data_IF_778197610464
#
_entry.id   IF_778197610464
#
_cell.length_a   1.000
_cell.length_b   1.000
_cell.length_c   1.000
_cell.angle_alpha   90.00
_cell.angle_beta   90.00
_cell.angle_gamma   90.00
#
_symmetry.space_group_name_H-M   'P 1'
#
loop_
_entity.id
_entity.type
_entity.pdbx_description
1 polymer ?
#
# COMPACT_ATOMS: atom_id res chain seq x y z
N UNK A 1 -13.81 -5.59 -13.61
CA UNK A 1 -14.20 -5.33 -14.47
C UNK A 1 -15.09 -6.27 -15.69
N UNK A 2 -16.63 -6.71 -14.80
CA UNK A 2 -17.59 -7.59 -15.41
C UNK A 2 -18.70 -7.70 -14.87
N UNK A 3 -18.86 -6.17 -14.27
CA UNK A 3 -20.00 -6.34 -13.60
C UNK A 3 -21.49 -5.75 -14.30
N UNK A 4 -21.07 -5.16 -15.57
CA UNK A 4 -21.67 -3.95 -16.16
C UNK A 4 -21.92 -5.30 -17.53
N UNK A 5 -23.25 -5.56 -17.82
CA UNK A 5 -23.86 -6.19 -19.42
C UNK A 5 -23.41 -7.73 -19.69
N UNK A 6 -24.35 -8.52 -18.99
CA UNK A 6 -24.45 -9.89 -18.70
C UNK A 6 -26.05 -10.30 -18.54
N UNK A 7 -27.25 -9.38 -18.93
CA UNK A 7 -28.42 -10.14 -18.49
C UNK A 7 -28.89 -10.83 -19.60
N UNK A 8 -29.27 -12.30 -19.59
CA UNK A 8 -30.27 -12.61 -20.76
C UNK A 8 -30.24 -13.26 -21.57
N UNK A 9 -28.72 -14.02 -22.29
CA UNK A 9 -28.69 -14.65 -23.00
C UNK A 9 -27.31 -15.75 -23.15
N UNK A 10 -27.42 -16.71 -22.41
CA UNK A 10 -26.17 -18.30 -22.69
C UNK A 10 -25.49 -18.12 -23.73
N UNK A 11 -26.09 -18.21 -25.00
CA UNK A 11 -25.38 -18.66 -26.32
C UNK A 11 -24.92 -17.41 -26.65
N UNK A 12 -25.00 -16.05 -26.29
CA UNK A 12 -23.82 -14.99 -26.59
C UNK A 12 -22.89 -15.02 -25.86
N UNK A 13 -22.89 -15.19 -24.70
CA UNK A 13 -21.67 -15.29 -23.64
C UNK A 13 -20.35 -15.94 -24.07
N UNK A 14 -20.99 -17.40 -24.90
CA UNK A 14 -19.96 -18.28 -25.03
C UNK A 14 -19.58 -17.90 -26.18
N UNK A 15 -19.57 -17.06 -27.23
CA UNK A 15 -19.03 -16.36 -28.32
C UNK A 15 -18.09 -15.28 -28.20
N UNK A 16 -19.01 -14.46 -27.05
CA UNK A 16 -17.76 -13.18 -26.49
C UNK A 16 -16.65 -13.84 -25.78
N UNK A 17 -16.78 -14.96 -24.98
CA UNK A 17 -15.56 -15.16 -24.36
C UNK A 17 -14.35 -14.96 -24.68
N UNK A 18 -14.52 -15.02 -26.34
CA UNK A 18 -13.36 -15.21 -27.26
C UNK A 18 -12.32 -13.87 -27.53
N UNK A 19 -13.17 -12.66 -26.82
CA UNK A 19 -12.79 -11.65 -26.86
C UNK A 19 -13.07 -10.93 -25.46
N UNK A 20 -13.37 -11.52 -24.03
CA UNK A 20 -12.56 -11.39 -22.90
C UNK A 20 -11.31 -11.82 -22.28
N UNK A 21 -10.98 -10.97 -22.46
CA UNK A 21 -9.15 -11.25 -21.92
C UNK A 21 -8.85 -10.86 -20.45
N UNK A 22 -8.63 -11.51 -19.66
CA UNK A 22 -8.43 -10.87 -17.78
C UNK A 22 -6.93 -10.16 -18.16
N UNK A 23 -7.03 -9.19 -17.71
CA UNK A 23 -6.42 -8.07 -17.72
C UNK A 23 -6.10 -7.99 -15.57
N UNK A 24 -4.96 -8.00 -15.31
CA UNK A 24 -4.29 -7.71 -13.98
C UNK A 24 -4.15 -6.49 -14.11
N UNK A 25 -4.13 -5.91 -12.69
CA UNK A 25 -3.49 -4.15 -12.09
C UNK A 25 -2.72 -5.00 -11.27
N UNK A 26 -1.06 -4.70 -11.55
CA UNK A 26 -0.40 -4.88 -10.76
C UNK A 26 1.20 -4.89 -10.98
N UNK A 27 1.94 -5.91 -11.09
CA UNK A 27 3.34 -6.20 -11.62
C UNK A 27 3.88 -7.20 -12.06
N UNK A 28 4.58 -7.36 -12.92
CA UNK A 28 5.10 -8.61 -13.67
C UNK A 28 6.48 -8.68 -13.80
N UNK A 29 7.42 -9.10 -13.39
CA UNK A 29 8.75 -9.50 -13.74
C UNK A 29 9.13 -10.87 -13.85
N UNK A 30 9.83 -11.38 -15.08
CA UNK A 30 10.41 -12.08 -14.99
C UNK A 30 12.02 -12.40 -15.67
N UNK A 31 12.94 -13.11 -14.86
CA UNK A 31 14.71 -12.90 -15.31
C UNK A 31 14.72 -14.17 -14.81
N UNK A 32 15.67 -14.83 -16.31
CA UNK A 32 16.39 -16.05 -16.01
C UNK A 32 17.87 -15.32 -15.55
N UNK A 33 18.48 -16.46 -14.66
CA UNK A 33 19.60 -16.48 -13.93
C UNK A 33 19.90 -17.82 -14.34
N UNK A 34 21.07 -17.98 -13.58
CA UNK A 34 22.05 -18.79 -13.56
C UNK A 34 22.91 -19.17 -12.15
N UNK A 35 23.06 -19.94 -11.58
CA UNK A 35 23.60 -20.37 -10.38
C UNK A 35 23.82 -21.83 -10.76
N UNK A 36 25.66 -21.84 -10.06
CA UNK A 36 26.34 -23.13 -10.67
C UNK A 36 26.36 -24.07 -11.68
N UNK A 37 26.09 -23.27 -13.25
CA UNK A 37 25.95 -23.38 -14.38
C UNK A 37 24.28 -23.93 -14.52
N UNK A 38 23.63 -23.89 -13.92
CA UNK A 38 22.43 -24.73 -13.97
C UNK A 38 21.34 -22.82 -14.41
N UNK A 39 20.94 -22.96 -15.56
CA UNK A 39 19.71 -21.71 -15.77
C UNK A 39 18.36 -22.01 -15.41
N UNK A 40 17.13 -21.46 -14.54
CA UNK A 40 16.60 -20.93 -14.34
C UNK A 40 16.10 -19.83 -14.18
N UNK A 41 14.38 -20.04 -14.68
CA UNK A 41 13.78 -18.42 -14.68
C UNK A 41 13.09 -18.56 -13.53
N UNK A 42 13.00 -16.84 -13.13
CA UNK A 42 12.50 -16.89 -11.81
C UNK A 42 11.50 -15.59 -11.92
N UNK A 43 10.21 -15.33 -11.20
CA UNK A 43 9.41 -14.48 -11.87
C UNK A 43 8.65 -13.76 -10.22
N UNK A 44 8.52 -12.62 -10.61
CA UNK A 44 7.64 -11.81 -9.59
C UNK A 44 6.13 -11.34 -9.95
N UNK A 45 5.27 -11.51 -9.82
CA UNK A 45 3.22 -11.06 -10.27
C UNK A 45 2.84 -10.92 -9.11
N UNK A 46 2.91 -9.61 -8.73
CA UNK A 46 2.06 -8.67 -8.24
C UNK A 46 0.46 -8.65 -8.18
N UNK A 47 -0.35 -8.64 -7.76
CA UNK A 47 -1.85 -8.59 -8.39
C UNK A 47 -2.93 -7.58 -7.69
N UNK A 48 -3.20 -6.78 -7.44
CA UNK A 48 -4.07 -5.93 -6.86
C UNK A 48 -5.36 -6.34 -7.29
N UNK A 49 -6.46 -6.81 -5.94
CA UNK A 49 -7.71 -6.39 -5.81
C UNK A 49 -8.68 -5.36 -6.61
N UNK A 50 -9.12 -5.75 -7.13
CA UNK A 50 -10.17 -4.69 -7.63
C UNK A 50 -11.01 -4.69 -6.77
N UNK A 51 -11.55 -5.32 -5.60
CA UNK A 51 -12.62 -4.87 -4.71
C UNK A 51 -11.95 -3.72 -3.52
N UNK A 52 -12.64 -2.86 -3.10
CA UNK A 52 -12.13 -1.39 -2.43
C UNK A 52 -10.96 -1.28 -2.65
N UNK A 53 -10.62 -0.41 -3.95
CA UNK A 53 -9.63 -0.29 -4.44
C UNK A 53 -9.93 0.96 -4.35
N UNK A 54 -8.34 2.11 -4.01
CA UNK A 54 -8.59 3.46 -3.94
C UNK A 54 -7.25 4.02 -3.31
N UNK A 55 -7.25 5.41 -3.38
CA UNK A 55 -6.03 6.22 -2.83
C UNK A 55 -5.75 6.03 -1.83
N UNK A 56 -4.40 6.58 -1.12
CA UNK A 56 -4.03 6.44 0.02
C UNK A 56 -4.73 6.82 1.38
N UNK A 57 -5.44 8.04 1.34
CA UNK A 57 -6.63 8.79 2.44
C UNK A 57 -7.92 8.80 2.29
N UNK A 58 -8.47 7.87 0.64
CA UNK A 58 -9.80 8.08 0.89
C UNK A 58 -10.41 6.46 0.86
N UNK A 59 -9.25 5.38 0.87
CA UNK A 59 -10.07 3.95 0.99
C UNK A 59 -9.00 3.22 1.79
N UNK A 60 -9.47 2.69 3.30
CA UNK A 60 -9.26 2.35 3.91
C UNK A 60 -9.98 1.10 5.21
N UNK A 61 -9.23 0.29 5.36
CA UNK A 61 -10.05 -1.06 6.14
C UNK A 61 -10.99 -1.72 5.49
N UNK A 62 -11.91 -2.17 5.59
CA UNK A 62 -12.99 -3.36 5.02
C UNK A 62 -14.25 -2.52 4.59
N UNK A 63 -14.89 -2.78 3.66
CA UNK A 63 -16.24 -3.16 2.85
C UNK A 63 -17.28 -3.78 3.64
N UNK A 64 -18.41 -3.83 3.51
CA UNK A 64 -19.47 -4.68 4.40
C UNK A 64 -18.81 -6.00 3.77
N UNK A 65 -18.50 -6.58 2.59
CA UNK A 65 -18.25 -7.65 2.12
C UNK A 65 -16.84 -8.28 2.77
N UNK A 66 -16.21 -7.79 3.60
CA UNK A 66 -15.11 -7.96 4.03
C UNK A 66 -14.05 -7.87 3.56
N UNK A 67 -13.68 -7.22 2.05
CA UNK A 67 -12.87 -7.11 0.67
C UNK A 67 -11.98 -6.08 1.91
N UNK A 68 -10.51 -6.18 2.00
CA UNK A 68 -9.86 -4.61 2.82
C UNK A 68 -9.43 -4.87 1.45
N UNK A 69 -9.09 -2.78 1.60
CA UNK A 69 -8.60 -2.04 1.16
C UNK A 69 -7.58 -2.14 0.28
N UNK A 70 -7.03 -2.32 -0.60
CA UNK A 70 -5.28 -2.39 -1.43
C UNK A 70 -4.72 -3.44 -0.97
N UNK A 71 -6.13 -4.69 -1.04
CA UNK A 71 -5.73 -5.72 -0.63
C UNK A 71 -4.22 -6.61 -2.31
N UNK A 72 -3.27 -6.68 -2.00
CA UNK A 72 -2.69 -6.91 -3.16
C UNK A 72 -1.71 -8.62 -2.62
N UNK A 73 -1.97 -9.53 -3.94
CA UNK A 73 -1.48 -10.80 -3.80
C UNK A 73 -0.05 -10.89 -4.66
N UNK A 74 0.77 -11.37 -3.90
CA UNK A 74 2.65 -11.38 -4.05
C UNK A 74 2.64 -12.90 -4.53
N UNK A 75 3.18 -13.17 -5.57
CA UNK A 75 3.39 -14.88 -6.05
C UNK A 75 4.88 -14.20 -7.06
N UNK A 76 5.55 -15.49 -5.90
CA UNK A 76 6.63 -15.56 -6.44
C UNK A 76 7.25 -17.31 -7.10
N UNK A 77 7.40 -17.15 -8.25
CA UNK A 77 7.60 -18.14 -9.56
C UNK A 77 9.13 -18.38 -9.41
N UNK A 78 9.29 -19.92 -9.21
CA UNK A 78 10.83 -20.51 -10.05
C UNK A 78 10.56 -21.36 -10.70
N UNK A 79 10.81 -21.52 -12.07
CA UNK A 79 11.33 -22.38 -13.20
C UNK A 79 12.50 -23.37 -13.49
N UNK A 80 12.50 -24.29 -13.33
CA UNK A 80 13.37 -24.67 -13.90
C UNK A 80 13.60 -27.00 -13.95
N UNK A 81 14.05 -27.31 -15.54
CA UNK A 81 14.22 -28.03 -16.20
C UNK A 81 12.06 -28.87 -16.01
N UNK A 82 11.25 -27.71 -16.49
CA UNK A 82 10.16 -28.23 -16.42
C UNK A 82 9.58 -28.07 -15.13
N UNK A 83 10.01 -28.24 -13.97
CA UNK A 83 9.02 -28.71 -12.67
C UNK A 83 8.85 -26.50 -12.75
N UNK A 84 8.20 -26.69 -11.86
CA UNK A 84 8.03 -25.13 -11.32
C UNK A 84 7.49 -25.13 -9.86
N UNK A 85 7.86 -24.19 -9.12
CA UNK A 85 7.58 -23.94 -7.70
C UNK A 85 6.93 -22.31 -7.44
N UNK A 86 5.73 -22.53 -6.83
CA UNK A 86 5.52 -21.26 -6.35
C UNK A 86 5.16 -20.76 -4.88
N UNK A 87 5.01 -19.32 -4.41
CA UNK A 87 5.60 -19.30 -3.15
C UNK A 87 4.58 -17.68 -3.57
N UNK A 88 3.33 -17.80 -2.48
CA UNK A 88 2.00 -16.92 -2.54
C UNK A 88 2.21 -15.98 -1.21
N UNK A 89 1.90 -14.54 -1.33
CA UNK A 89 1.87 -13.79 -0.29
C UNK A 89 0.96 -12.71 0.14
N UNK A 90 0.38 -12.13 0.83
CA UNK A 90 -0.49 -11.33 1.13
C UNK A 90 -0.10 -10.02 1.90
N UNK A 91 -0.53 -9.06 1.31
CA UNK A 91 -0.65 -7.37 1.64
C UNK A 91 -2.19 -7.05 1.81
N UNK A 92 -2.40 -5.76 2.56
CA UNK A 92 -3.82 -5.53 2.45
C UNK A 92 -3.43 -4.11 3.58
N UNK A 93 -4.88 -3.62 3.96
CA UNK A 93 -5.37 -2.25 4.71
C UNK A 93 -5.60 -3.79 6.17
N UNK A 94 -5.89 -3.08 7.11
CA UNK A 94 -5.83 -3.88 8.76
C UNK A 94 -7.69 -3.57 8.66
N UNK A 95 -8.04 -5.07 8.86
CA UNK A 95 -8.98 -5.48 8.04
C UNK A 95 -10.51 -5.50 9.18
N UNK A 96 -10.95 -4.32 9.55
CA UNK A 96 -11.56 -3.13 10.06
C UNK A 96 -12.36 -2.16 9.38
N UNK A 97 -13.24 -1.85 10.13
CA UNK A 97 -13.90 -0.24 9.86
C UNK A 97 -13.15 0.60 10.26
N UNK A 98 -12.22 1.78 9.20
CA UNK A 98 -11.75 2.87 10.11
C UNK A 98 -11.07 3.66 8.65
N UNK A 99 -11.05 4.84 8.88
CA UNK A 99 -10.71 6.04 8.07
C UNK A 99 -9.39 6.78 8.39
N UNK A 100 -8.46 7.55 7.06
CA UNK A 100 -8.07 8.15 7.75
C UNK A 100 -7.83 9.35 6.35
N UNK A 101 -8.89 10.64 6.94
CA UNK A 101 -8.93 11.23 5.83
C UNK A 101 -8.58 12.68 5.61
N UNK A 102 -7.84 13.36 4.77
CA UNK A 102 -6.86 14.12 4.54
C UNK A 102 -7.61 15.24 5.20
N UNK A 103 -6.81 16.54 5.72
CA UNK A 103 -7.15 18.03 6.47
C UNK A 103 -6.14 18.68 6.45
N UNK A 104 -4.97 18.57 4.76
CA UNK A 104 -3.86 19.17 5.06
C UNK A 104 -3.25 19.67 5.96
N UNK A 105 -2.91 18.13 7.23
CA UNK A 105 -2.06 18.14 7.81
C UNK A 105 -1.17 17.14 7.35
N UNK A 106 0.27 17.35 7.46
CA UNK A 106 1.08 16.16 6.69
C UNK A 106 0.71 14.72 7.04
N UNK A 107 0.31 14.55 8.37
CA UNK A 107 0.18 13.15 8.97
C UNK A 107 -1.45 13.12 9.38
N UNK A 108 -2.94 12.95 9.11
CA UNK A 108 -3.88 13.15 9.48
C UNK A 108 -3.88 11.62 10.09
N UNK A 109 -4.76 11.78 11.67
CA UNK A 109 -4.67 10.51 12.24
C UNK A 109 -5.69 9.74 12.33
N UNK A 110 -5.64 8.47 12.40
CA UNK A 110 -6.47 7.64 11.81
C UNK A 110 -8.21 7.75 12.81
N UNK A 111 -9.09 7.50 12.75
CA UNK A 111 -10.33 6.95 12.74
C UNK A 111 -10.95 6.01 13.03
N UNK A 112 -11.41 5.08 14.49
CA UNK A 112 -11.88 4.07 14.14
C UNK A 112 -13.57 3.92 14.31
N UNK A 113 -13.80 3.70 13.50
CA UNK A 113 -15.47 3.54 13.39
C UNK A 113 -16.02 3.25 15.15
N UNK A 114 -17.07 3.58 15.63
CA UNK A 114 -17.67 3.28 16.49
C UNK A 114 -18.89 2.66 16.51
N UNK A 115 -19.48 3.00 15.09
CA UNK A 115 -21.18 2.79 14.89
C UNK A 115 -21.08 1.41 13.96
N UNK A 116 -20.16 0.76 13.39
CA UNK A 116 -20.43 -0.07 12.85
C UNK A 116 -19.47 -1.47 13.67
N UNK A 117 -20.42 -2.91 13.67
CA UNK A 117 -19.91 -4.34 13.82
C UNK A 117 -18.62 -4.29 13.49
N UNK A 118 -17.29 -4.05 14.21
CA UNK A 118 -15.91 -4.95 13.56
C UNK A 118 -15.98 -5.86 12.98
N UNK A 119 -16.81 -7.05 14.26
CA UNK A 119 -16.35 -8.16 14.51
C UNK A 119 -16.72 -8.96 12.90
N UNK A 120 -18.18 -8.48 12.37
CA UNK A 120 -18.70 -9.16 11.27
C UNK A 120 -18.20 -9.20 9.81
N UNK A 121 -17.35 -7.94 9.35
CA UNK A 121 -16.75 -7.86 8.22
C UNK A 121 -15.43 -8.09 8.66
N UNK A 122 -14.93 -8.15 10.11
CA UNK A 122 -13.96 -9.09 9.66
C UNK A 122 -13.73 -10.42 9.74
N UNK A 123 -14.56 -11.12 10.44
CA UNK A 123 -14.61 -12.69 10.53
C UNK A 123 -14.81 -12.96 9.02
N UNK A 124 -16.01 -12.41 8.20
CA UNK A 124 -16.25 -12.21 6.91
C UNK A 124 -14.76 -12.19 6.05
N UNK A 125 -13.83 -11.37 6.19
CA UNK A 125 -12.56 -11.15 5.69
C UNK A 125 -11.97 -12.81 6.08
N UNK A 126 -11.49 -12.98 7.33
CA UNK A 126 -10.41 -14.16 7.45
C UNK A 126 -10.73 -15.28 7.01
N UNK A 127 -12.26 -15.66 7.14
CA UNK A 127 -12.87 -17.09 6.38
C UNK A 127 -13.18 -16.76 4.67
N UNK A 128 -12.71 -15.78 4.28
CA UNK A 128 -12.46 -15.76 2.62
C UNK A 128 -11.08 -16.04 2.70
N UNK A 129 -10.19 -15.66 3.76
CA UNK A 129 -8.68 -15.71 3.05
C UNK A 129 -8.11 -17.10 4.12
N UNK A 130 -9.32 -17.76 4.63
CA UNK A 130 -8.50 -19.36 5.16
C UNK A 130 -9.38 -19.76 4.08
N UNK A 131 -10.26 -19.82 3.09
CA UNK A 131 -10.81 -20.80 2.33
C UNK A 131 -10.00 -20.93 0.76
N UNK A 132 -9.25 -19.30 0.89
CA UNK A 132 -8.50 -19.36 -0.30
C UNK A 132 -6.92 -20.18 -0.10
N UNK A 133 -6.71 -19.53 1.32
CA UNK A 133 -5.12 -19.63 1.16
C UNK A 133 -4.98 -20.73 2.17
N UNK A 134 -6.02 -20.79 3.28
CA UNK A 134 -5.44 -21.48 4.29
C UNK A 134 -5.23 -21.02 5.30
N UNK A 135 -4.29 -21.63 6.26
CA UNK A 135 -3.70 -20.83 7.87
C UNK A 135 -3.17 -19.66 7.23
N UNK A 136 -3.67 -18.42 7.86
CA UNK A 136 -3.46 -17.23 8.10
C UNK A 136 -2.42 -16.57 9.13
N UNK A 137 -0.98 -16.59 8.51
CA UNK A 137 -0.18 -15.74 9.86
C UNK A 137 -0.01 -14.20 9.44
N UNK A 138 -1.16 -13.34 10.21
CA UNK A 138 -0.72 -11.64 10.34
C UNK A 138 0.83 -11.38 10.28
N UNK A 139 1.20 -10.46 10.05
CA UNK A 139 2.47 -10.09 10.04
C UNK A 139 2.03 -8.56 10.23
N UNK A 140 1.57 -7.74 11.73
CA UNK A 140 1.25 -6.15 11.80
C UNK A 140 2.74 -5.74 12.29
N UNK A 141 3.31 -4.89 11.21
CA UNK A 141 4.28 -3.83 11.37
C UNK A 141 4.22 -2.56 11.26
N UNK A 142 3.12 -2.15 12.61
CA UNK A 142 2.81 -0.82 12.53
C UNK A 142 3.45 -0.58 13.78
N UNK A 143 3.53 0.92 14.21
CA UNK A 143 3.98 1.56 15.59
C UNK A 143 3.32 1.35 16.41
N UNK A 144 3.82 1.05 17.37
CA UNK A 144 3.32 0.82 19.21
C UNK A 144 3.42 1.90 19.82
N UNK A 145 3.61 3.04 18.62
CA UNK A 145 3.38 4.46 19.34
C UNK A 145 3.24 5.47 18.62
N UNK A 146 2.65 6.36 19.37
CA UNK A 146 1.83 7.76 18.60
C UNK A 146 0.67 7.32 18.02
N UNK A 147 0.27 7.93 17.03
CA UNK A 147 -1.26 7.89 16.47
C UNK A 147 -1.68 6.16 15.61
N UNK A 148 -0.73 5.32 15.90
CA UNK A 148 -0.74 4.50 15.29
C UNK A 148 -1.27 3.26 16.42
N UNK A 149 -0.57 3.19 17.41
CA UNK A 149 -0.80 2.25 18.57
C UNK A 149 -2.55 2.35 18.87
N UNK A 150 -3.55 2.95 19.00
CA UNK A 150 -4.77 2.50 19.07
C UNK A 150 -5.56 1.47 17.89
N UNK A 151 -4.70 1.25 16.45
CA UNK A 151 -5.48 0.51 15.86
C UNK A 151 -4.93 -0.99 16.26
N UNK A 152 -3.13 -0.96 16.43
CA UNK A 152 -2.98 -2.22 16.93
C UNK A 152 -3.44 -2.86 18.26
N UNK A 153 -3.61 -1.74 18.72
CA UNK A 153 -4.34 -2.53 20.08
C UNK A 153 -5.79 -3.02 19.67
N UNK A 154 -6.63 -2.82 19.00
CA UNK A 154 -7.69 -3.00 18.24
C UNK A 154 -7.90 -4.30 17.44
N UNK A 155 -7.21 -4.37 16.51
CA UNK A 155 -6.61 -5.68 15.89
C UNK A 155 -6.21 -6.36 16.80
N UNK A 156 -5.41 -6.64 17.50
CA UNK A 156 -4.80 -7.65 18.77
C UNK A 156 -6.40 -8.30 19.43
N UNK A 157 -7.02 -6.86 19.87
CA UNK A 157 -8.21 -7.56 20.23
C UNK A 157 -9.09 -7.98 19.50
N UNK A 158 -9.10 -7.81 18.31
CA UNK A 158 -10.11 -8.39 17.08
C UNK A 158 -9.81 -10.01 17.18
N UNK A 159 -8.48 -9.96 16.76
CA UNK A 159 -8.15 -11.85 16.76
C UNK A 159 -8.50 -12.61 17.89
N UNK A 160 -7.88 -11.88 19.04
CA UNK A 160 -7.98 -12.67 20.08
C UNK A 160 -9.46 -12.77 20.53
N UNK A 161 -10.63 -12.14 20.06
CA UNK A 161 -12.01 -12.10 20.28
C UNK A 161 -12.56 -13.14 19.22
N UNK A 162 -11.93 -13.41 18.34
CA UNK A 162 -12.14 -14.17 17.02
C UNK A 162 -11.54 -15.66 17.87
N UNK A 163 -10.64 -15.86 18.45
CA UNK A 163 -10.15 -17.20 18.79
C UNK A 163 -10.05 -18.09 18.01
N UNK A 164 -10.02 -18.34 16.18
CA UNK A 164 -9.48 -18.54 15.58
C UNK A 164 -7.66 -19.57 15.28
N UNK A 165 -8.00 -20.88 15.52
CA UNK A 165 -6.62 -21.35 16.05
C UNK A 165 -5.87 -21.40 14.20
N UNK A 166 -6.75 -21.23 12.86
CA UNK A 166 -6.35 -21.30 11.80
C UNK A 166 -5.70 -19.60 11.85
N UNK A 167 -5.80 -18.38 12.33
CA UNK A 167 -5.04 -17.07 12.34
C UNK A 167 -4.17 -16.80 13.87
N UNK A 168 -2.79 -16.63 13.25
CA UNK A 168 -1.56 -16.48 14.18
C UNK A 168 -1.70 -14.65 14.00
N UNK A 169 -1.81 -14.02 15.36
CA UNK A 169 -1.22 -12.56 14.96
C UNK A 169 -0.24 -12.54 15.68
N UNK A 170 0.79 -11.41 14.83
CA UNK A 170 2.30 -11.43 15.68
C UNK A 170 2.62 -9.83 15.28
N UNK A 171 2.41 -9.24 16.17
CA UNK A 171 3.02 -7.82 16.27
C UNK A 171 4.32 -7.51 16.16
N UNK A 172 5.00 -6.44 15.23
CA UNK A 172 6.32 -6.57 15.21
C UNK A 172 6.53 -4.62 14.84
N UNK A 173 7.04 -4.50 15.51
CA UNK A 173 6.85 -3.15 15.92
C UNK A 173 8.81 -2.49 14.91
N UNK A 174 8.54 -2.04 13.36
CA UNK A 174 9.58 -1.68 12.21
C UNK A 174 10.05 -0.88 12.91
N UNK A 175 9.52 0.53 12.82
CA UNK A 175 10.86 1.30 13.06
C UNK A 175 11.27 1.67 14.50
N UNK A 176 11.00 1.01 15.74
CA UNK A 176 11.55 0.53 16.73
C UNK A 176 12.46 -0.41 16.36
N UNK A 177 12.42 -1.32 16.30
CA UNK A 177 13.51 -2.44 15.77
C UNK A 177 14.24 -2.02 14.32
N UNK A 178 14.13 -1.66 13.23
CA UNK A 178 14.87 -1.39 12.29
C UNK A 178 15.36 0.34 12.66
N UNK A 179 15.02 1.09 13.20
CA UNK A 179 16.06 2.33 13.89
C UNK A 179 17.11 2.17 13.68
N UNK A 180 18.26 3.32 13.28
CA UNK A 180 19.59 3.50 12.94
C UNK A 180 20.36 2.31 12.65
N UNK A 181 19.40 1.49 11.59
CA UNK A 181 19.61 0.45 10.52
C UNK A 181 20.49 -0.46 11.52
N UNK A 182 19.65 -1.22 12.11
CA UNK A 182 19.93 -2.45 12.65
C UNK A 182 19.14 -3.33 12.19
N UNK A 183 19.59 -3.85 10.97
CA UNK A 183 18.50 -4.69 9.86
C UNK A 183 18.55 -6.10 10.36
N UNK A 184 19.88 -6.54 11.15
CA UNK A 184 19.94 -7.95 12.08
C UNK A 184 18.83 -8.31 13.24
N UNK A 185 17.82 -7.30 13.65
CA UNK A 185 16.29 -7.12 14.29
C UNK A 185 15.38 -7.62 13.37
N UNK A 186 15.41 -7.60 11.60
CA UNK A 186 14.66 -8.07 10.88
C UNK A 186 14.65 -10.38 11.14
N UNK A 187 15.88 -10.46 11.30
CA UNK A 187 16.02 -11.77 11.88
C UNK A 187 15.61 -12.16 12.72
N UNK A 188 15.23 -11.54 14.06
CA UNK A 188 14.47 -12.31 15.10
C UNK A 188 12.87 -12.11 14.40
N UNK A 189 12.57 -11.56 13.42
CA UNK A 189 11.16 -11.67 13.01
C UNK A 189 11.09 -12.97 12.11
N UNK A 190 12.01 -13.15 10.85
CA UNK A 190 12.45 -14.77 10.58
C UNK A 190 12.32 -15.83 11.59
N UNK A 191 13.33 -15.84 12.35
CA UNK A 191 13.38 -17.21 13.26
C UNK A 191 12.25 -17.20 13.76
N UNK A 192 11.24 -16.18 14.33
CA UNK A 192 9.57 -16.28 14.74
C UNK A 192 8.88 -16.96 13.91
N UNK A 193 9.01 -16.76 12.87
CA UNK A 193 8.00 -17.47 11.90
C UNK A 193 8.74 -18.66 11.33
N UNK A 194 9.99 -18.90 11.40
CA UNK A 194 10.24 -19.67 10.48
C UNK A 194 10.12 -21.15 10.58
N UNK A 195 9.47 -21.89 11.58
CA UNK A 195 8.54 -23.13 11.82
C UNK A 195 7.52 -22.66 11.14
N UNK A 196 6.84 -21.75 11.14
CA UNK A 196 5.39 -21.18 10.69
C UNK A 196 5.66 -21.74 9.01
N UNK A 197 6.61 -21.07 8.36
CA UNK A 197 7.02 -20.84 7.25
C UNK A 197 7.15 -22.55 6.46
N UNK A 198 8.05 -23.03 7.29
CA UNK A 198 8.35 -24.20 6.81
C UNK A 198 7.10 -25.38 6.70
N UNK A 199 6.19 -25.01 7.62
CA UNK A 199 4.38 -25.85 7.77
C UNK A 199 4.04 -25.25 6.58
N UNK A 200 3.55 -24.07 6.45
CA UNK A 200 2.71 -23.80 5.53
C UNK A 200 3.86 -24.31 3.74
N UNK A 201 4.94 -24.17 3.44
CA UNK A 201 5.47 -24.62 2.79
C UNK A 201 5.67 -23.98 1.28
N UNK A 202 5.16 -24.29 0.01
CA UNK A 202 4.95 -23.89 -1.12
C UNK A 202 4.57 -24.91 -1.58
N UNK A 203 3.74 -24.25 -2.71
CA UNK A 203 3.27 -25.04 -4.22
C UNK A 203 4.64 -25.56 -5.03
N UNK A 204 5.15 -26.92 -5.58
CA UNK A 204 6.21 -27.67 -6.63
C UNK A 204 4.86 -28.89 -7.17
N UNK A 205 5.75 -28.17 -8.34
CA UNK A 205 4.90 -29.31 -9.37
C UNK A 205 6.53 -29.86 -9.54
N UNK A 206 6.58 -31.25 -10.48
CA UNK A 206 7.36 -31.82 -11.15
C UNK A 206 7.55 -31.96 -12.34
N UNK A 207 8.61 -32.32 -13.67
CA UNK A 207 8.56 -31.91 -15.09
C UNK A 207 7.50 -32.84 -15.51
N UNK A 208 6.56 -33.79 -14.97
CA UNK A 208 5.65 -34.44 -15.75
C UNK A 208 4.24 -34.19 -15.03
N UNK A 209 4.61 -32.90 -14.00
CA UNK A 209 3.10 -32.10 -13.69
C UNK A 209 2.41 -32.88 -12.49
N UNK A 210 3.09 -33.61 -11.84
CA UNK A 210 2.26 -34.37 -10.77
C UNK A 210 2.59 -33.21 -10.27
N UNK A 211 2.00 -32.88 -9.07
CA UNK A 211 1.78 -31.47 -7.91
C UNK A 211 2.32 -32.32 -6.64
N UNK A 212 3.96 -32.18 -5.98
CA UNK A 212 4.52 -32.95 -5.06
C UNK A 212 4.48 -32.15 -3.63
N UNK A 213 4.12 -30.79 -3.45
CA UNK A 213 3.76 -29.92 -2.47
C UNK A 213 1.97 -29.25 -3.11
N UNK A 214 1.28 -28.35 -1.64
CA UNK A 214 0.85 -27.18 -1.94
C UNK A 214 1.30 -26.31 -0.63
N UNK A 215 0.68 -25.44 -1.22
CA UNK A 215 0.97 -24.14 0.46
C UNK A 215 -0.12 -24.22 1.23
N UNK A 216 0.01 -24.74 2.50
CA UNK A 216 -1.10 -24.72 3.38
C UNK A 216 -1.45 -23.14 3.84
N UNK A 217 -0.77 -22.35 3.61
CA UNK A 217 -1.03 -21.15 4.53
C UNK A 217 -0.01 -19.95 3.78
N UNK A 218 -0.37 -18.73 4.01
CA UNK A 218 -0.22 -18.09 3.79
C UNK A 218 0.36 -16.35 5.20
N UNK A 219 1.82 -15.70 4.86
CA UNK A 219 1.93 -14.73 5.66
C UNK A 219 0.90 -13.33 4.87
N UNK A 220 0.31 -12.70 5.84
CA UNK A 220 -0.62 -11.69 5.65
C UNK A 220 -0.03 -10.17 6.12
N UNK A 221 0.97 -9.66 5.56
CA UNK A 221 1.82 -8.56 5.96
C UNK A 221 1.04 -6.94 6.25
N UNK A 222 0.91 -6.13 7.29
CA UNK A 222 -0.05 -5.20 7.33
C UNK A 222 0.99 -4.06 7.83
N UNK A 223 0.61 -3.08 7.14
CA UNK A 223 1.22 -2.10 7.67
C UNK A 223 0.34 -0.32 7.61
N UNK A 224 0.62 0.73 8.39
CA UNK A 224 -0.67 1.68 7.96
C UNK A 224 -0.08 2.32 6.77
N UNK A 225 1.23 2.20 6.32
CA UNK A 225 0.95 2.46 4.78
C UNK A 225 2.24 1.53 4.20
N UNK A 226 1.13 0.60 3.73
CA UNK A 226 1.65 -0.62 2.90
C UNK A 226 2.41 -0.61 1.98
N UNK A 227 3.28 -0.26 1.92
CA UNK A 227 4.61 0.32 0.37
C UNK A 227 5.89 -0.41 1.02
N UNK A 228 6.54 0.50 1.79
CA UNK A 228 7.66 0.16 2.00
C UNK A 228 8.36 -0.75 2.96
N UNK A 229 7.45 -0.55 4.46
CA UNK A 229 8.03 -1.41 5.21
C UNK A 229 7.62 -3.29 4.86
N UNK A 230 6.67 -3.38 4.59
CA UNK A 230 5.62 -4.84 3.79
C UNK A 230 6.58 -5.22 2.82
N UNK A 231 6.41 -4.52 1.80
CA UNK A 231 7.50 -4.73 0.32
C UNK A 231 9.17 -5.55 0.93
N UNK A 232 9.41 -5.13 2.28
CA UNK A 232 11.03 -5.87 2.74
C UNK A 232 10.64 -6.56 3.33
N UNK A 233 9.69 -6.77 4.37
CA UNK A 233 9.28 -8.36 5.23
C UNK A 233 9.00 -9.18 4.22
N UNK A 234 8.25 -8.87 2.76
CA UNK A 234 7.48 -10.11 1.83
C UNK A 234 8.83 -10.49 0.79
N UNK A 235 9.87 -9.59 0.78
CA UNK A 235 11.29 -9.90 0.02
C UNK A 235 12.17 -10.73 0.69
N UNK A 236 12.21 -10.89 2.07
CA UNK A 236 12.53 -11.61 3.33
C UNK A 236 12.22 -13.08 3.16
N UNK A 237 10.96 -13.27 3.62
CA UNK A 237 9.99 -14.43 3.56
C UNK A 237 10.32 -15.35 2.01
N UNK A 238 10.22 -14.16 0.86
CA UNK A 238 10.06 -15.26 -0.60
C UNK A 238 11.86 -15.57 -0.46
N UNK A 239 12.63 -14.61 0.03
CA UNK A 239 13.90 -15.31 -0.03
C UNK A 239 14.37 -16.65 0.12
N UNK A 240 13.64 -16.40 1.53
CA UNK A 240 14.03 -18.11 2.53
C UNK A 240 13.26 -19.16 1.52
N UNK A 241 11.69 -18.91 1.17
CA UNK A 241 11.38 -19.83 0.83
C UNK A 241 11.81 -20.40 -0.91
N UNK A 242 12.48 -19.44 -1.35
CA UNK A 242 12.81 -19.36 -2.55
C UNK A 242 14.60 -20.07 -2.38
N UNK A 243 14.95 -20.25 -1.62
CA UNK A 243 16.29 -20.84 -1.13
C UNK A 243 16.26 -22.48 -1.09
N UNK A 244 14.86 -22.39 0.06
CA UNK A 244 14.26 -24.14 -0.02
C UNK A 244 13.80 -24.52 -1.62
N UNK A 245 13.25 -23.78 -2.18
CA UNK A 245 12.58 -24.15 -3.96
C UNK A 245 14.36 -24.53 -4.49
N UNK A 246 15.11 -23.78 -4.32
CA UNK A 246 16.70 -23.77 -5.63
C UNK A 246 16.91 -24.91 -5.09
N UNK A 247 17.03 -25.09 -3.74
CA UNK A 247 17.82 -26.66 -2.90
C UNK A 247 16.76 -28.25 -3.52
N UNK A 248 15.76 -27.89 -3.30
CA UNK A 248 14.96 -29.04 -3.32
C UNK A 248 14.87 -29.38 -5.18
N UNK A 249 15.40 -28.02 -5.91
CA UNK A 249 15.00 -28.15 -7.13
C UNK A 249 16.71 -28.83 -7.90
N UNK A 250 17.64 -28.77 -6.82
CA UNK A 250 19.04 -28.79 -7.32
C UNK A 250 19.82 -28.25 -7.64
N UNK A 251 19.61 -26.80 -7.83
CA UNK A 251 19.90 -25.43 -8.57
C UNK A 251 21.16 -24.98 -7.41
N UNK A 252 20.99 -24.91 -6.10
CA UNK A 252 21.53 -24.27 -5.14
C UNK A 252 22.05 -25.49 -4.16
N UNK A 253 23.61 -25.70 -3.72
CA UNK A 253 23.79 -26.75 -2.64
C UNK A 253 23.15 -26.40 -1.26
N UNK A 254 23.34 -27.20 -0.61
CA UNK A 254 22.66 -26.96 0.76
C UNK A 254 23.32 -25.90 1.74
N UNK A 255 24.62 -25.87 1.29
CA UNK A 255 25.65 -25.25 2.43
C UNK A 255 25.66 -23.84 1.79
N UNK A 256 25.39 -23.41 0.54
CA UNK A 256 24.89 -22.10 -0.16
C UNK A 256 23.88 -21.47 0.29
N UNK A 257 24.41 -20.20 0.11
CA UNK A 257 23.81 -19.20 0.20
C UNK A 257 23.08 -18.22 -0.89
N UNK A 258 21.92 -17.76 -0.86
CA UNK A 258 21.54 -16.61 -1.96
C UNK A 258 21.99 -15.74 -2.33
N UNK A 259 22.52 -15.02 -1.01
CA UNK A 259 23.26 -13.84 -0.80
C UNK A 259 24.65 -13.88 -1.17
N UNK A 260 25.07 -15.28 -1.20
CA UNK A 260 26.78 -15.03 -1.98
C UNK A 260 26.67 -15.54 -3.63
N UNK A 261 24.88 -15.33 -4.24
CA UNK A 261 24.99 -15.23 -5.51
C UNK A 261 25.02 -13.82 -6.02
N UNK A 262 26.27 -13.02 -6.08
CA UNK A 262 26.00 -11.81 -6.63
C UNK A 262 25.58 -11.44 -7.09
N UNK A 263 25.24 -11.82 -8.57
CA UNK A 263 24.66 -11.42 -10.18
C UNK A 263 23.27 -11.80 -9.34
N UNK A 264 22.93 -12.77 -9.10
CA UNK A 264 21.16 -13.23 -8.78
C UNK A 264 21.07 -11.75 -7.77
N UNK A 265 21.45 -11.92 -6.05
CA UNK A 265 21.12 -11.08 -5.42
C UNK A 265 21.11 -9.87 -6.02
N UNK A 266 21.96 -9.04 -6.66
CA UNK A 266 21.49 -7.86 -7.36
C UNK A 266 20.13 -7.56 -8.20
N UNK A 267 20.05 -8.75 -8.91
CA UNK A 267 18.91 -9.03 -10.09
C UNK A 267 17.60 -9.07 -9.04
N UNK A 268 17.65 -10.32 -7.87
CA UNK A 268 16.44 -10.03 -6.76
C UNK A 268 16.20 -8.74 -6.29
N UNK A 269 16.87 -7.80 -5.76
CA UNK A 269 16.93 -6.86 -5.11
C UNK A 269 16.05 -5.47 -5.91
N UNK A 270 16.66 -5.53 -7.27
CA UNK A 270 16.14 -4.11 -8.72
C UNK A 270 15.04 -4.60 -8.85
N UNK A 271 14.36 -6.35 -8.40
CA UNK A 271 13.16 -6.64 -8.92
C UNK A 271 12.34 -6.53 -7.63
N UNK A 272 12.90 -6.57 -6.89
CA UNK A 272 11.74 -5.88 -5.71
C UNK A 272 11.55 -4.63 -5.21
N UNK A 273 12.96 -3.87 -5.92
CA UNK A 273 12.01 -2.22 -5.84
C UNK A 273 11.27 -1.94 -6.68
N UNK A 274 11.82 -2.31 -8.00
CA UNK A 274 10.57 -2.62 -9.24
C UNK A 274 9.15 -2.92 -8.45
N UNK A 275 9.12 -4.00 -7.95
CA UNK A 275 8.03 -4.02 -7.36
C UNK A 275 6.99 -3.03 -6.60
N UNK A 276 7.91 -3.01 -5.56
CA UNK A 276 7.34 -1.71 -4.01
C UNK A 276 7.18 -0.63 -5.12
N UNK A 277 7.99 -0.21 -6.29
CA UNK A 277 7.85 1.36 -7.10
C UNK A 277 6.60 1.16 -8.00
N UNK A 278 6.06 0.00 -8.34
CA UNK A 278 4.64 -0.37 -9.20
C UNK A 278 3.45 0.02 -8.09
N UNK A 279 3.67 -0.65 -7.28
CA UNK A 279 2.76 -1.15 -5.78
C UNK A 279 2.50 0.34 -5.27
N UNK A 280 3.95 1.35 -5.32
CA UNK A 280 3.55 2.55 -4.80
C UNK A 280 2.63 3.69 -5.67
N UNK A 281 3.67 3.54 -6.79
CA UNK A 281 2.62 4.59 -8.00
C UNK A 281 1.09 4.28 -8.29
N UNK A 282 0.53 3.00 -8.10
CA UNK A 282 -0.64 2.73 -7.53
C UNK A 282 -1.26 3.29 -6.59
N UNK A 283 -0.83 3.00 -5.53
CA UNK A 283 -1.60 3.57 -4.24
C UNK A 283 -1.28 4.89 -3.83
N UNK A 284 -0.12 5.75 -3.98
CA UNK A 284 -0.09 7.07 -3.36
C UNK A 284 0.25 7.82 -4.48
N UNK A 285 0.15 7.62 -5.76
CA UNK A 285 0.76 8.15 -6.72
C UNK A 285 1.96 9.01 -7.77
N UNK A 286 3.67 8.03 -6.58
CA UNK A 286 4.39 8.56 -6.55
C UNK A 286 5.22 6.98 -6.34
N UNK A 287 6.62 7.13 -6.28
CA UNK A 287 7.42 5.68 -6.47
C UNK A 287 6.89 5.58 -5.06
N UNK A 288 8.07 4.51 -4.64
CA UNK A 288 8.12 4.00 -3.61
C UNK A 288 9.11 4.93 -2.72
N UNK A 289 9.07 5.28 -1.86
CA UNK A 289 9.86 5.97 -0.64
C UNK A 289 11.64 5.06 -0.12
N UNK A 290 12.92 5.34 0.19
CA UNK A 290 13.48 4.19 0.44
C UNK A 290 13.67 3.06 -0.72
N UNK A 291 13.93 3.22 -2.13
CA UNK A 291 13.72 1.98 -2.99
C UNK A 291 16.03 2.06 -3.33
N UNK A 292 16.18 3.22 -3.03
CA UNK A 292 17.58 2.81 -2.90
C UNK A 292 18.26 2.25 -1.68
N UNK A 293 17.75 2.12 -0.50
CA UNK A 293 17.93 0.90 0.05
C UNK A 293 17.88 -0.02 -0.38
N UNK A 294 16.45 -0.59 -0.70
CA UNK A 294 16.23 -2.00 -0.77
C UNK A 294 16.95 -2.46 -2.40
N UNK A 295 17.34 -1.59 -3.51
CA UNK A 295 18.39 -1.53 -4.48
C UNK A 295 20.23 -2.18 -4.25
N UNK A 296 20.32 -1.34 -3.03
CA UNK A 296 22.00 -1.00 -2.63
C UNK A 296 22.09 -1.44 -0.82
N UNK A 297 21.33 -1.47 -0.67
CA UNK A 297 21.47 -1.88 0.86
C UNK A 297 22.09 -0.47 1.66
N UNK A 298 21.86 0.46 1.57
CA UNK A 298 22.58 1.72 2.26
C UNK A 298 21.25 2.85 1.56
N UNK A 299 21.50 4.01 2.25
CA UNK A 299 20.98 4.86 1.96
C UNK A 299 21.79 5.89 1.18
N UNK A 300 21.52 6.68 0.08
CA UNK A 300 22.38 7.49 -0.54
C UNK A 300 21.85 9.31 -0.02
N UNK A 301 22.70 10.00 -0.38
CA UNK A 301 22.48 11.68 -0.47
C UNK A 301 21.08 11.64 -1.57
N UNK A 302 21.49 11.07 -2.84
CA UNK A 302 20.62 11.16 -3.31
C UNK A 302 19.53 10.88 -3.49
N UNK A 303 19.48 9.83 -3.12
CA UNK A 303 17.70 8.86 -2.75
C UNK A 303 17.81 9.78 -1.64
N UNK A 304 18.18 9.95 -0.54
CA UNK A 304 17.51 11.30 0.75
C UNK A 304 16.96 12.69 -0.39
N UNK A 305 17.27 13.26 -1.17
CA UNK A 305 16.44 14.17 -2.28
C UNK A 305 15.40 13.58 -2.68
N UNK A 306 15.59 12.58 -3.51
CA UNK A 306 14.58 12.18 -4.27
C UNK A 306 13.54 11.73 -3.07
N UNK A 307 13.92 10.92 -1.94
CA UNK A 307 12.87 10.86 -1.19
C UNK A 307 11.67 12.37 -0.61
N UNK A 308 12.28 13.41 -0.42
CA UNK A 308 12.12 14.58 0.05
C UNK A 308 11.02 14.99 -1.32
N UNK A 309 11.26 15.22 -2.48
CA UNK A 309 10.77 15.18 -3.33
C UNK A 309 9.93 14.40 -3.73
N UNK A 310 9.57 13.10 -3.69
CA UNK A 310 8.16 12.36 -4.02
C UNK A 310 7.73 12.29 -2.73
N UNK A 311 7.98 13.33 -1.43
CA UNK A 311 7.05 13.26 -0.44
C UNK A 311 5.79 14.69 -0.44
N UNK A 312 6.47 15.76 -1.48
CA UNK A 312 6.05 16.89 -1.65
C UNK A 312 4.87 16.67 -2.55
N UNK A 313 5.34 15.93 -3.68
CA UNK A 313 4.47 15.75 -4.50
C UNK A 313 3.27 14.66 -4.39
N UNK A 314 4.32 13.58 -3.15
CA UNK A 314 2.76 13.11 -2.34
C UNK A 314 1.73 13.89 -1.30
N UNK A 315 2.40 14.81 -0.51
CA UNK A 315 1.49 15.82 -0.29
C UNK A 315 0.52 16.61 -1.13
N UNK A 316 1.03 16.96 -2.19
CA UNK A 316 0.03 17.81 -3.16
C UNK A 316 -1.13 16.26 -3.52
N UNK A 317 -0.70 15.71 -3.86
CA UNK A 317 -1.66 14.63 -4.73
C UNK A 317 -2.72 13.89 -3.90
N UNK A 318 -2.34 13.64 -2.81
CA UNK A 318 -3.42 13.24 -1.40
C UNK A 318 -4.01 14.49 -1.19
N UNK A 319 -3.87 15.93 -1.07
CA UNK A 319 -4.69 16.83 -1.08
C UNK A 319 -5.47 17.79 -1.81
N UNK A 320 -5.12 17.73 -3.44
CA UNK A 320 -5.78 17.94 -4.04
C UNK A 320 -5.92 17.54 -5.63
N UNK A 321 -5.60 16.05 -5.73
CA UNK A 321 -5.69 15.45 -7.03
C UNK A 321 -5.89 13.99 -6.66
N UNK A 322 -6.48 13.57 -5.81
CA UNK A 322 -6.61 12.02 -5.27
C UNK A 322 -8.15 11.46 -4.85
N UNK A 323 -9.43 12.99 -5.02
CA UNK A 323 -10.30 13.51 -5.28
C UNK A 323 -10.66 12.73 -6.44
N UNK A 324 -10.59 13.21 -7.33
CA UNK A 324 -10.92 13.59 -8.98
C UNK A 324 -10.26 11.89 -9.24
N UNK A 325 -9.06 11.83 -8.90
CA UNK A 325 -8.17 9.83 -9.39
C UNK A 325 -9.40 9.14 -8.38
N UNK A 326 -9.53 8.89 -7.53
CA UNK A 326 -10.72 8.36 -6.74
C UNK A 326 -11.64 7.57 -7.93
N UNK A 327 -12.51 9.02 -8.01
CA UNK A 327 -13.91 9.04 -8.54
C UNK A 327 -13.38 7.85 -10.25
N UNK A 328 -11.82 8.63 -10.64
CA UNK A 328 -11.77 7.50 -11.98
C UNK A 328 -11.61 6.09 -11.78
N UNK A 329 -10.83 5.60 -11.01
CA UNK A 329 -10.94 4.34 -10.06
C UNK A 329 -12.38 3.78 -9.99
N UNK A 330 -13.06 4.74 -9.38
CA UNK A 330 -14.41 4.18 -9.12
C UNK A 330 -15.77 4.29 -10.24
N UNK A 331 -15.68 4.96 -11.43
CA UNK A 331 -16.01 4.64 -12.74
C UNK A 331 -15.24 3.68 -13.71
N UNK A 332 -14.24 3.44 -13.61
CA UNK A 332 -13.31 2.54 -14.12
C UNK A 332 -13.54 1.19 -13.85
N UNK A 333 -13.80 0.53 -12.58
CA UNK A 333 -13.87 -0.39 -11.87
C UNK A 333 -15.75 -0.58 -12.22
N UNK A 334 -16.78 0.03 -12.71
CA UNK A 334 -18.04 0.21 -12.50
C UNK A 334 -18.21 -0.20 -11.11
N UNK A 335 -17.92 0.80 -9.71
CA UNK A 335 -18.27 1.06 -9.06
C UNK A 335 -19.61 2.17 -8.99
N UNK A 336 -19.47 3.02 -10.10
CA UNK A 336 -20.83 4.21 -10.14
C UNK A 336 -20.74 3.88 -11.96
N UNK A 337 -22.22 3.64 -11.81
CA UNK A 337 -22.80 3.76 -13.03
C UNK A 337 -23.50 4.96 -13.79
N UNK A 338 -23.11 5.39 -14.66
CA UNK A 338 -23.40 6.62 -15.35
C UNK A 338 -25.16 6.34 -15.51
N UNK A 339 -26.13 6.98 -15.65
CA UNK A 339 -27.42 7.16 -16.13
C UNK A 339 -27.46 7.99 -17.47
N UNK A 340 -28.17 6.84 -18.64
CA UNK A 340 -28.61 7.36 -19.56
C UNK A 340 -29.16 8.97 -19.67
N UNK A 341 -29.98 8.53 -18.64
CA UNK A 341 -31.04 9.84 -18.49
C UNK A 341 -29.85 10.99 -18.24
N UNK A 342 -29.30 11.50 -17.16
CA UNK A 342 -28.57 11.73 -16.76
C UNK A 342 -27.34 12.81 -17.52
N UNK A 343 -27.98 13.72 -18.36
CA UNK A 343 -27.30 14.78 -19.26
C UNK A 343 -26.14 15.41 -18.86
N UNK A 344 -26.10 15.83 -17.18
CA UNK A 344 -25.70 17.10 -16.79
C UNK A 344 -24.18 16.07 -16.59
N UNK A 345 -22.93 16.35 -16.31
CA UNK A 345 -21.51 16.70 -15.77
C UNK A 345 -21.97 16.05 -14.25
N UNK A 346 -21.89 15.19 -13.73
CA UNK A 346 -22.06 14.64 -12.21
C UNK A 346 -20.22 15.34 -11.41
N UNK A 347 -19.59 15.74 -11.82
CA UNK A 347 -18.96 16.51 -11.24
C UNK A 347 -18.95 18.08 -11.52
N UNK A 348 -19.67 18.90 -10.73
CA UNK A 348 -19.51 20.05 -10.65
C UNK A 348 -18.22 20.68 -10.20
N UNK A 349 -17.82 21.93 -10.89
CA UNK A 349 -16.32 22.49 -10.26
C UNK A 349 -17.06 23.80 -9.79
N UNK A 350 -18.33 23.33 -8.48
CA UNK A 350 -18.24 24.15 -7.41
C UNK A 350 -17.15 24.49 -6.69
N UNK A 351 -15.77 25.41 -6.59
CA UNK A 351 -14.93 25.86 -5.69
C UNK A 351 -15.31 27.07 -5.75
N UNK A 352 -15.92 27.16 -4.73
CA UNK A 352 -16.28 28.66 -3.99
C UNK A 352 -15.26 29.89 -4.22
N UNK A 353 -15.44 31.26 -4.73
CA UNK A 353 -14.14 32.08 -4.65
C UNK A 353 -13.65 32.19 -3.18
N UNK A 354 -14.14 31.16 -2.00
CA UNK A 354 -13.62 31.90 -1.00
C UNK A 354 -12.49 30.87 -0.88
N UNK A 355 -12.15 29.96 -1.18
CA UNK A 355 -11.30 28.88 -1.61
C UNK A 355 -10.13 29.47 -2.20
N UNK A 356 -10.22 30.54 -3.36
CA UNK A 356 -9.10 31.06 -3.83
C UNK A 356 -8.28 32.30 -3.08
N UNK A 357 -9.22 33.42 -2.44
CA UNK A 357 -9.00 34.31 -1.75
C UNK A 357 -8.23 33.87 -0.69
N UNK A 358 -8.86 32.91 0.21
CA UNK A 358 -7.66 33.12 1.67
C UNK A 358 -6.03 32.46 1.10
N UNK A 359 -5.62 31.46 0.38
CA UNK A 359 -4.56 31.18 -0.33
C UNK A 359 -3.72 32.43 -0.56
N UNK A 360 -4.20 33.71 -1.52
CA UNK A 360 -3.80 34.59 -2.11
C UNK A 360 -3.58 35.38 -1.03
N UNK A 361 -4.73 35.64 0.24
CA UNK A 361 -4.42 36.56 1.03
C UNK A 361 -3.50 36.38 1.87
N UNK A 362 -2.77 34.90 2.28
CA UNK A 362 -2.20 34.49 2.93
C UNK A 362 -0.78 34.67 2.14
N UNK A 363 -0.22 34.41 1.17
CA UNK A 363 0.86 34.58 -0.09
C UNK A 363 1.20 36.51 0.07
N UNK A 364 -0.05 37.33 0.06
CA UNK A 364 0.43 38.89 -0.46
C UNK A 364 0.82 38.68 1.37
N UNK A 365 -0.04 38.04 2.30
CA UNK A 365 0.69 38.70 3.89
C UNK A 365 2.13 38.20 4.01
N UNK A 366 2.31 37.27 3.52
CA UNK A 366 3.81 36.68 4.02
C UNK A 366 4.46 36.86 2.86
N UNK A 367 4.78 37.47 2.08
CA UNK A 367 5.52 38.08 1.36
C UNK A 367 5.84 39.50 1.22
N UNK A 368 4.33 40.21 2.04
CA UNK A 368 4.55 41.61 2.90
C UNK A 368 5.60 41.38 3.97
N UNK A 369 5.59 40.86 4.93
CA UNK A 369 6.06 40.47 6.29
C UNK A 369 7.79 40.04 5.68
N UNK A 370 7.70 39.74 4.61
CA UNK A 370 9.60 39.46 3.76
C UNK A 370 9.85 41.04 3.59
N UNK A 371 8.76 41.41 2.86
CA UNK A 371 9.38 43.10 2.39
C UNK A 371 9.45 44.12 3.91
N UNK A 372 9.13 43.73 4.36
CA UNK A 372 8.81 44.56 6.05
C UNK A 372 10.29 44.22 6.54
N UNK A 373 11.23 42.96 6.51
CA UNK A 373 11.68 42.49 7.11
C UNK A 373 13.21 43.21 6.46
N UNK A 374 13.30 42.70 4.67
CA UNK A 374 14.08 43.50 4.02
C UNK A 374 14.19 44.75 3.51
N UNK A 375 13.45 45.58 3.98
CA UNK A 375 13.48 47.48 3.93
C UNK A 375 13.43 47.47 5.31
N UNK A 376 14.90 47.54 5.62
CA UNK A 376 14.92 48.90 7.34
C UNK A 376 14.66 50.10 7.12
N UNK A 377 13.76 50.16 7.66
CA UNK A 377 12.92 51.29 8.09
C UNK A 377 13.84 52.72 8.67
N UNK A 378 13.89 53.83 8.59
CA UNK A 378 14.45 54.58 9.46
C UNK A 378 14.16 54.68 10.91
N UNK A 379 12.47 54.22 11.19
CA UNK A 379 12.34 54.10 12.95
C UNK A 379 11.66 52.52 13.16
N UNK A 380 12.72 52.24 13.99
CA UNK A 380 12.46 50.94 14.39
C UNK A 380 11.21 50.47 14.71
N UNK A 381 10.04 51.09 14.93
CA UNK A 381 8.88 51.07 15.68
C UNK A 381 8.29 50.69 14.54
N UNK A 382 8.54 51.33 13.62
CA UNK A 382 7.00 51.34 12.04
C UNK A 382 7.58 50.00 11.85
N UNK A 383 8.37 49.85 11.53
CA UNK A 383 9.17 48.50 10.60
C UNK A 383 8.48 47.37 11.67
N UNK A 384 8.69 47.37 13.00
CA UNK A 384 8.45 45.71 13.83
C UNK A 384 6.82 46.11 13.94
N UNK A 385 5.82 47.40 13.85
CA UNK A 385 4.66 47.27 13.60
C UNK A 385 4.04 46.86 12.09
N UNK A 386 4.67 46.79 11.25
CA UNK A 386 4.33 46.57 10.01
C UNK A 386 4.57 44.98 9.90
N UNK A 387 6.00 44.98 10.32
CA UNK A 387 6.36 42.92 10.79
C UNK A 387 5.20 42.41 11.29
N UNK A 388 4.91 43.09 12.72
CA UNK A 388 4.05 42.32 13.46
C UNK A 388 2.24 41.96 12.59
N UNK A 389 2.41 42.78 12.10
CA UNK A 389 0.94 42.73 11.48
C UNK A 389 0.68 41.84 10.50
N UNK A 390 1.79 41.71 9.75
CA UNK A 390 1.90 41.05 8.33
C UNK A 390 2.04 39.88 8.81
N UNK A 391 2.91 39.57 9.83
CA UNK A 391 2.74 38.39 11.03
C UNK A 391 1.69 37.66 10.80
N UNK A 392 1.40 38.44 11.70
CA UNK A 392 0.24 37.73 12.48
C UNK A 392 -1.30 37.94 11.43
N UNK A 393 -1.73 38.84 10.41
CA UNK A 393 -2.58 38.13 9.06
C UNK A 393 -1.51 37.04 8.64
N UNK A 394 -0.91 36.75 8.62
CA UNK A 394 -0.25 35.28 7.85
C UNK A 394 -0.25 33.96 8.97
N UNK A 395 -0.17 34.31 9.60
CA UNK A 395 -0.91 33.30 10.89
C UNK A 395 -2.27 32.93 11.05
N UNK A 396 -2.64 33.40 11.76
CA UNK A 396 -4.46 33.96 11.28
C UNK A 396 -4.82 33.03 10.05
N UNK A 397 -4.43 33.50 8.90
CA UNK A 397 -5.38 33.04 7.69
C UNK A 397 -4.39 31.73 7.55
N UNK A 398 -3.10 31.65 7.61
CA UNK A 398 -3.18 30.09 7.70
C UNK A 398 -3.34 29.07 8.57
N UNK A 399 -3.50 29.54 9.84
CA UNK A 399 -4.88 28.99 10.64
C UNK A 399 -5.71 28.22 10.56
N UNK A 400 -6.65 29.49 9.91
CA UNK A 400 -7.76 28.99 9.36
C UNK A 400 -8.08 28.21 8.72
N UNK A 401 -7.19 28.26 7.43
CA UNK A 401 -6.85 27.37 6.32
C UNK A 401 -6.73 26.18 6.56
N UNK A 402 -5.89 25.68 7.74
CA UNK A 402 -5.39 24.70 8.39
C UNK A 402 -6.81 24.02 9.02
N UNK A 403 -7.73 24.88 9.51
CA UNK A 403 -8.65 24.68 10.74
C UNK A 403 -9.77 24.14 9.90
N UNK A 404 -10.20 24.84 8.41
CA UNK A 404 -11.31 23.97 7.34
C UNK A 404 -10.29 23.08 6.65
N UNK A 405 -9.43 22.49 6.99
CA UNK A 405 -8.44 22.32 5.96
C UNK A 405 -9.52 21.17 5.14
N UNK A 406 -10.35 20.57 5.32
CA UNK A 406 -11.19 19.72 4.73
C UNK A 406 -11.97 19.93 3.77
N UNK A 407 -12.19 21.25 3.44
CA UNK A 407 -13.24 21.76 2.45
C UNK A 407 -12.22 22.18 1.77
N UNK A 408 -10.94 22.03 1.38
CA UNK A 408 -9.52 22.89 0.60
C UNK A 408 -9.47 21.12 -0.37
N UNK A 409 -9.99 20.40 0.69
CA UNK A 409 -9.04 19.21 -0.40
C UNK A 409 -10.48 18.72 -1.47
N UNK A 410 -9.39 17.88 -2.08
CA UNK A 410 -10.08 17.09 -3.43
C UNK A 410 -10.69 16.25 -2.63
N UNK A 411 -12.26 16.03 -2.75
CA UNK A 411 -13.07 15.15 -2.29
C UNK A 411 -13.49 14.32 -3.32
N UNK A 412 -13.45 12.82 -3.46
CA UNK A 412 -14.57 12.27 -4.29
C UNK A 412 -15.78 12.67 -4.36
N UNK A 413 -16.40 12.87 -5.99
CA UNK A 413 -17.70 13.62 -5.78
C UNK A 413 -18.92 12.37 -6.28
N UNK A 414 -18.11 11.09 -6.97
CA UNK A 414 -19.44 10.03 -7.67
C UNK A 414 -19.97 9.09 -6.07
N UNK A 415 -19.04 8.34 -5.73
CA UNK A 415 -20.02 7.73 -4.44
C UNK A 415 -19.36 8.09 -3.17
N UNK A 416 -20.31 9.00 -2.94
CA UNK A 416 -19.86 9.80 -1.60
C UNK A 416 -20.68 8.85 -0.55
N UNK A 417 -22.12 8.18 -0.89
CA UNK A 417 -23.21 7.35 0.58
C UNK A 417 -22.41 6.09 0.84
N UNK A 418 -22.04 5.17 -0.10
CA UNK A 418 -22.17 3.49 0.33
C UNK A 418 -20.69 3.65 0.75
N UNK A 419 -19.20 4.04 0.81
CA UNK A 419 -18.05 3.70 1.30
C UNK A 419 -18.04 4.18 3.41
N UNK A 420 -19.41 4.95 3.64
CA UNK A 420 -19.75 5.39 5.11
C UNK A 420 -19.87 4.60 5.90
N UNK A 421 -20.66 3.53 5.91
CA UNK A 421 -20.91 2.91 6.50
C UNK A 421 -20.56 1.09 6.61
#
# INVERSE_FOLDING_TARGET
MLKIILSSNTAFILQLHKFVYPVVHGFIIIKSSCINGKVFDWSIISRRSCFRAGVRYHVRGIDSEGHAANYVETEQVVQYNSAKASFVQTRGSIPFYWSQRPNLKYKPKPQISKTVNHLDGFQRHFDSQIILYGRQVILNLINQTGSEKPLELAFDKMVASLGNGMIKYIAFDFHKECSRMRWHRLQILLDMVAEMQDEFGYFLVDADGKVLSNQEGTFRSNCMDCLDRTNVIQSLLARCTLKSQLQKMGVLHMSQQIEEQADFEKMYKNAWADNADACAKQYAGTGALKTDFTRTGKRTQWGLLMDGWNSIIRYYKNNFSDGFRQDSIDLFLGNYAVDEADWTTPLPDLKDLKFLTLPIIMVVAFSMCIICLLMAGDTWTETLAYVLFWGIASVVTGGLILFNGRDFIDAPKLIQKEKLD
#
